data_IF_334575784904
#
_entry.id   IF_334575784904
#
_cell.length_a   1.000
_cell.length_b   1.000
_cell.length_c   1.000
_cell.angle_alpha   90.00
_cell.angle_beta   90.00
_cell.angle_gamma   90.00
#
_symmetry.space_group_name_H-M   'P 1'
#
loop_
_entity.id
_entity.type
_entity.pdbx_description
1 polymer ?
#
# COMPACT_ATOMS: atom_id res chain seq x y z
N UNK A 1 51.27 -18.55 -28.21
CA UNK A 1 52.05 -20.16 -28.52
C UNK A 1 51.15 -21.17 -27.58
N UNK A 2 50.21 -21.57 -28.26
CA UNK A 2 49.61 -23.08 -28.18
C UNK A 2 50.72 -24.24 -27.17
N UNK A 3 49.26 -24.57 -26.48
CA UNK A 3 49.05 -26.14 -26.59
C UNK A 3 49.34 -26.91 -25.50
N UNK A 4 49.20 -28.02 -24.41
CA UNK A 4 47.68 -28.46 -24.72
C UNK A 4 47.05 -29.55 -23.80
N UNK A 5 46.09 -29.73 -24.47
CA UNK A 5 44.70 -30.43 -23.69
C UNK A 5 44.79 -32.00 -23.50
N UNK A 6 44.31 -32.45 -22.33
CA UNK A 6 44.86 -33.66 -21.74
C UNK A 6 43.36 -34.40 -21.09
N UNK A 7 42.43 -34.55 -22.51
CA UNK A 7 41.32 -35.56 -22.00
C UNK A 7 41.49 -36.86 -21.53
N UNK A 8 40.85 -37.42 -20.99
CA UNK A 8 40.80 -39.22 -21.19
C UNK A 8 40.01 -39.40 -19.69
N UNK A 9 39.02 -39.96 -19.53
CA UNK A 9 38.69 -40.87 -19.28
C UNK A 9 37.15 -41.72 -19.92
N UNK A 10 36.92 -42.25 -21.15
CA UNK A 10 35.82 -43.24 -21.54
C UNK A 10 36.59 -44.47 -21.12
N UNK A 11 35.86 -45.22 -20.16
CA UNK A 11 35.75 -46.88 -20.43
C UNK A 11 34.47 -47.18 -18.78
N UNK A 12 33.93 -47.65 -19.38
CA UNK A 12 33.20 -49.03 -20.15
C UNK A 12 31.63 -49.25 -20.31
N UNK A 13 31.16 -49.33 -21.31
CA UNK A 13 29.74 -49.84 -21.54
C UNK A 13 29.78 -51.40 -21.19
N UNK A 14 28.16 -51.14 -20.88
CA UNK A 14 27.35 -52.74 -21.40
C UNK A 14 27.70 -54.05 -20.22
N UNK A 15 26.61 -54.37 -19.13
CA UNK A 15 26.02 -55.36 -18.87
C UNK A 15 24.47 -55.05 -18.97
N UNK A 16 23.84 -55.37 -19.55
CA UNK A 16 22.55 -56.18 -19.97
C UNK A 16 22.39 -57.45 -18.77
N UNK A 17 21.44 -56.95 -18.43
CA UNK A 17 20.42 -58.37 -17.71
C UNK A 17 18.91 -57.63 -18.11
N UNK A 18 18.06 -58.34 -19.35
CA UNK A 18 16.87 -58.35 -19.52
C UNK A 18 16.21 -59.62 -18.33
N UNK A 19 15.26 -58.67 -17.29
CA UNK A 19 14.31 -60.33 -16.61
C UNK A 19 12.82 -59.89 -16.20
N UNK A 20 11.54 -60.15 -17.49
CA UNK A 20 10.98 -59.96 -17.38
C UNK A 20 9.96 -60.87 -16.73
N UNK A 21 8.64 -60.63 -15.92
CA UNK A 21 7.58 -61.37 -15.87
C UNK A 21 7.10 -60.87 -14.01
N UNK A 22 6.14 -61.46 -13.41
CA UNK A 22 4.91 -60.29 -13.74
C UNK A 22 4.27 -60.50 -12.72
N UNK A 23 2.77 -59.78 -12.22
CA UNK A 23 2.07 -60.19 -11.48
C UNK A 23 1.99 -59.89 -9.67
N UNK A 24 0.72 -58.38 -10.02
CA UNK A 24 -0.42 -58.63 -9.31
C UNK A 24 0.04 -58.51 -7.47
N UNK A 25 -0.63 -57.54 -6.78
CA UNK A 25 -1.85 -57.78 -6.07
C UNK A 25 -2.25 -55.74 -5.36
N UNK A 26 -3.03 -55.49 -5.59
CA UNK A 26 -4.16 -54.61 -4.92
C UNK A 26 -4.22 -53.12 -4.09
N UNK A 27 -4.62 -52.43 -5.07
CA UNK A 27 -5.46 -51.57 -4.31
C UNK A 27 -4.83 -50.57 -2.73
N UNK A 28 -4.73 -49.36 -2.75
CA UNK A 28 -5.09 -48.49 -1.78
C UNK A 28 -5.73 -46.99 -2.24
N UNK A 29 -6.60 -46.81 -2.03
CA UNK A 29 -7.60 -45.71 -2.30
C UNK A 29 -6.35 -44.37 -1.88
N UNK A 30 -6.14 -43.66 -3.48
CA UNK A 30 -5.46 -41.95 -3.16
C UNK A 30 -7.05 -41.56 -3.29
N UNK A 31 -7.37 -40.67 -2.34
CA UNK A 31 -8.21 -39.64 -2.36
C UNK A 31 -7.80 -38.52 -3.81
N UNK A 32 -8.81 -37.68 -4.72
CA UNK A 32 -8.25 -37.08 -5.42
C UNK A 32 -8.27 -35.63 -4.52
N UNK A 33 -7.04 -34.99 -3.75
CA UNK A 33 -6.34 -34.01 -3.45
C UNK A 33 -6.68 -32.76 -4.67
N UNK A 34 -7.89 -32.58 -4.90
CA UNK A 34 -8.15 -31.51 -5.65
C UNK A 34 -7.27 -30.17 -5.33
N UNK A 35 -6.21 -29.55 -5.28
CA UNK A 35 -5.58 -28.87 -5.10
C UNK A 35 -6.28 -27.61 -6.11
N UNK A 36 -7.53 -27.23 -5.52
CA UNK A 36 -7.37 -25.70 -5.69
C UNK A 36 -6.52 -24.95 -5.93
N UNK A 37 -5.75 -24.30 -6.63
CA UNK A 37 -5.06 -23.25 -6.31
C UNK A 37 -5.65 -22.00 -5.81
N UNK A 38 -6.20 -21.68 -4.84
CA UNK A 38 -6.26 -20.26 -4.82
C UNK A 38 -5.26 -19.36 -4.55
N UNK A 39 -5.22 -18.83 -5.90
CA UNK A 39 -4.19 -17.48 -6.46
C UNK A 39 -5.26 -16.77 -5.60
N UNK A 40 -4.63 -16.12 -4.52
CA UNK A 40 -4.61 -14.83 -3.37
C UNK A 40 -4.42 -14.03 -4.73
N UNK A 41 -5.23 -12.77 -4.73
CA UNK A 41 -5.04 -11.72 -4.65
C UNK A 41 -3.91 -11.12 -4.32
N UNK A 42 -3.14 -10.73 -4.86
CA UNK A 42 -1.78 -10.16 -4.71
C UNK A 42 -2.53 -8.98 -4.17
N UNK A 43 -2.43 -8.44 -3.30
CA UNK A 43 -2.97 -7.09 -2.87
C UNK A 43 -1.98 -6.20 -2.65
N UNK A 44 -1.23 -6.04 -3.95
CA UNK A 44 -1.19 -4.68 -4.37
C UNK A 44 -1.94 -3.57 -5.11
N UNK A 45 -1.99 -2.87 -3.28
CA UNK A 45 -2.73 -1.42 -3.65
C UNK A 45 -2.56 -0.91 -4.67
N UNK A 46 -3.47 -0.26 -5.92
CA UNK A 46 -3.52 -0.02 -6.61
C UNK A 46 -3.53 1.71 -6.88
N UNK A 47 -3.60 2.29 -7.69
CA UNK A 47 -3.23 3.86 -6.97
C UNK A 47 -3.80 4.62 -6.25
N UNK A 48 -5.06 4.57 -6.00
CA UNK A 48 -5.67 5.00 -5.00
C UNK A 48 -5.65 4.43 -3.78
N UNK A 49 -5.13 3.23 -3.43
CA UNK A 49 -4.63 2.31 -2.32
C UNK A 49 -3.08 3.55 -1.91
N UNK A 50 -2.12 3.66 -2.70
CA UNK A 50 -1.07 4.37 -2.53
C UNK A 50 -1.70 5.55 -2.28
N UNK A 51 -2.93 6.40 -2.82
CA UNK A 51 -3.11 7.61 -2.50
C UNK A 51 -3.67 7.79 -1.24
N UNK A 52 -4.54 6.88 -0.40
CA UNK A 52 -4.75 6.92 0.65
C UNK A 52 -3.94 6.24 1.67
N UNK A 53 -3.12 5.50 1.48
CA UNK A 53 -1.60 5.90 2.34
C UNK A 53 -1.03 6.74 2.49
N UNK A 54 -0.42 7.91 1.74
CA UNK A 54 -0.49 9.51 1.76
C UNK A 54 -1.17 10.16 2.55
N UNK A 55 -2.55 9.80 2.46
CA UNK A 55 -3.02 10.81 3.33
C UNK A 55 -3.46 10.38 4.71
N UNK A 56 -3.41 9.00 5.03
CA UNK A 56 -3.24 8.43 6.56
C UNK A 56 -1.67 8.89 7.11
N UNK A 57 -0.40 9.18 6.18
CA UNK A 57 0.43 9.95 6.77
C UNK A 57 -0.02 11.27 7.16
N UNK A 58 -0.46 11.70 6.38
CA UNK A 58 -0.53 13.02 6.40
C UNK A 58 -1.43 13.39 7.33
N UNK A 59 -2.11 12.41 8.13
CA UNK A 59 -3.70 13.11 9.03
C UNK A 59 -2.23 12.26 10.39
N UNK A 60 -1.63 11.30 10.97
CA UNK A 60 -1.11 11.15 11.30
C UNK A 60 0.21 11.98 11.72
N UNK A 61 0.66 12.43 10.99
CA UNK A 61 1.66 14.12 11.12
C UNK A 61 1.27 15.12 11.70
N UNK A 62 -0.38 15.43 11.04
CA UNK A 62 -0.86 16.27 11.73
C UNK A 62 -1.38 15.77 13.80
N UNK A 63 -2.20 14.79 13.64
CA UNK A 63 -2.18 14.14 14.89
C UNK A 63 -1.21 14.01 15.99
N UNK A 64 -0.02 14.23 15.12
CA UNK A 64 1.16 13.77 16.49
C UNK A 64 1.84 15.30 16.36
N UNK A 65 1.58 16.53 16.11
CA UNK A 65 1.51 17.46 16.16
C UNK A 65 0.08 18.10 16.95
N UNK A 66 -0.78 18.01 16.86
CA UNK A 66 -1.95 17.86 17.48
C UNK A 66 -1.81 17.25 19.17
N UNK A 67 -1.15 16.02 19.36
CA UNK A 67 -1.28 15.78 20.73
C UNK A 67 -0.58 15.54 21.41
N UNK A 68 0.62 15.83 20.62
CA UNK A 68 2.34 15.62 21.48
C UNK A 68 3.12 16.99 21.53
N UNK A 69 2.88 17.88 22.39
CA UNK A 69 3.45 19.05 22.82
C UNK A 69 4.94 19.02 22.79
N UNK A 70 5.65 18.50 23.02
CA UNK A 70 6.89 18.03 22.86
C UNK A 70 7.32 18.08 20.85
N UNK A 71 6.57 17.67 20.57
CA UNK A 71 6.80 17.77 18.82
C UNK A 71 6.33 18.85 17.96
N UNK A 72 6.10 20.18 18.63
CA UNK A 72 5.57 20.90 18.04
C UNK A 72 6.22 21.95 17.13
N UNK A 73 7.80 21.51 17.23
CA UNK A 73 8.95 22.19 16.64
C UNK A 73 8.55 22.12 15.15
N UNK A 74 9.98 23.08 14.54
CA UNK A 74 9.85 22.87 12.99
C UNK A 74 9.95 21.92 11.96
N UNK A 75 10.43 20.63 12.99
CA UNK A 75 10.62 19.48 12.56
C UNK A 75 9.29 18.80 12.09
N UNK A 76 8.67 18.70 13.02
CA UNK A 76 6.96 18.16 12.90
C UNK A 76 6.07 19.14 11.57
N UNK A 77 6.52 20.43 12.04
CA UNK A 77 5.62 21.52 11.16
C UNK A 77 6.25 21.09 9.77
N UNK A 78 7.15 21.30 9.14
CA UNK A 78 7.91 20.32 7.99
C UNK A 78 6.83 18.91 7.40
N UNK A 79 7.42 18.19 8.31
CA UNK A 79 6.70 16.71 8.29
C UNK A 79 5.22 16.86 7.37
N UNK A 80 4.50 17.55 8.62
CA UNK A 80 3.27 17.91 8.55
C UNK A 80 2.84 18.79 6.98
N UNK A 81 3.94 19.91 6.59
CA UNK A 81 3.30 20.00 5.26
C UNK A 81 4.03 18.77 3.80
N UNK A 82 4.93 18.37 4.47
CA UNK A 82 5.69 17.31 3.51
C UNK A 82 4.85 16.37 2.87
N UNK A 83 3.90 15.60 4.34
CA UNK A 83 2.90 14.51 3.84
C UNK A 83 2.49 15.26 3.00
N UNK A 84 1.69 16.51 3.74
CA UNK A 84 0.32 16.81 2.93
C UNK A 84 0.61 17.42 1.27
N UNK A 85 2.06 17.84 0.93
CA UNK A 85 2.46 18.20 -0.13
C UNK A 85 2.41 16.53 -1.28
N UNK A 86 2.86 16.09 -0.45
CA UNK A 86 2.99 13.75 -0.98
C UNK A 86 1.42 13.73 -1.72
N UNK A 87 0.58 13.96 -0.90
CA UNK A 87 -0.79 13.88 -1.20
C UNK A 87 -0.98 14.76 -2.24
N UNK A 88 -0.97 15.83 -2.11
CA UNK A 88 -1.17 16.89 -3.48
C UNK A 88 -0.47 16.77 -4.62
N UNK A 89 0.28 16.30 -4.57
CA UNK A 89 2.02 15.57 -5.58
C UNK A 89 1.02 14.27 -6.25
N UNK A 90 0.71 13.27 -5.70
CA UNK A 90 0.32 12.00 -5.93
C UNK A 90 -1.10 12.47 -6.94
N UNK A 91 -2.15 13.14 -6.10
CA UNK A 91 -3.69 13.48 -6.73
C UNK A 91 -3.54 14.28 -8.21
N UNK A 92 -2.45 15.18 -8.48
CA UNK A 92 -2.13 15.97 -9.62
C UNK A 92 -1.88 14.98 -10.38
N UNK A 93 -1.13 13.70 -10.57
CA UNK A 93 -0.57 12.69 -11.17
C UNK A 93 -1.93 11.71 -11.94
N UNK A 94 -2.99 11.37 -11.02
CA UNK A 94 -4.33 10.85 -11.35
C UNK A 94 -5.00 10.91 -11.97
N UNK A 95 -5.59 10.31 -12.49
CA UNK A 95 -6.95 10.60 -13.47
C UNK A 95 -7.85 9.90 -12.99
N UNK A 96 -8.94 9.91 -13.41
CA UNK A 96 -10.51 9.71 -12.60
C UNK A 96 -10.30 8.22 -13.36
N UNK A 97 -10.95 7.27 -12.60
CA UNK A 97 -11.28 5.76 -13.40
C UNK A 97 -12.55 6.25 -14.16
N UNK A 98 -13.17 5.48 -15.07
CA UNK A 98 -13.94 5.73 -15.99
C UNK A 98 -15.17 5.80 -15.79
N UNK A 99 -16.15 6.31 -15.53
CA UNK A 99 -17.41 6.57 -15.07
C UNK A 99 -17.49 6.97 -13.38
N UNK A 100 -16.68 7.25 -13.27
CA UNK A 100 -16.30 7.47 -11.68
C UNK A 100 -16.01 8.91 -11.54
N UNK A 101 -16.07 9.97 -12.43
CA UNK A 101 -15.28 11.22 -12.37
C UNK A 101 -15.82 12.15 -11.52
N UNK A 102 -17.43 12.07 -11.06
CA UNK A 102 -17.74 12.78 -9.71
C UNK A 102 -17.09 12.18 -8.36
N UNK A 103 -16.82 10.67 -8.25
CA UNK A 103 -16.59 10.00 -7.17
C UNK A 103 -15.17 10.60 -6.99
N UNK A 104 -14.13 10.66 -8.04
CA UNK A 104 -12.59 11.39 -7.80
C UNK A 104 -12.58 12.79 -7.83
N UNK A 105 -13.90 13.66 -8.55
CA UNK A 105 -13.51 14.94 -8.11
C UNK A 105 -14.27 15.23 -6.30
N UNK A 106 -15.09 14.26 -6.17
CA UNK A 106 -15.39 14.90 -4.69
C UNK A 106 -14.33 14.41 -3.72
N UNK A 107 -13.77 13.15 -4.16
CA UNK A 107 -12.48 12.75 -3.13
C UNK A 107 -11.57 13.88 -3.21
N UNK A 108 -11.33 14.67 -4.66
CA UNK A 108 -10.48 15.73 -4.44
C UNK A 108 -10.26 16.89 -3.82
N UNK A 109 -12.09 17.02 -3.88
CA UNK A 109 -12.41 18.23 -3.64
C UNK A 109 -12.41 18.29 -1.76
N UNK A 110 -12.46 16.65 -1.01
CA UNK A 110 -12.19 16.59 0.29
C UNK A 110 -11.00 16.58 0.58
N UNK A 111 -9.81 16.45 -0.19
CA UNK A 111 -8.55 16.38 0.38
C UNK A 111 -8.02 17.92 0.36
N UNK A 112 -8.52 19.18 -0.40
CA UNK A 112 -8.03 20.73 -0.55
C UNK A 112 -8.90 20.78 0.15
N UNK A 113 -10.36 20.70 0.86
CA UNK A 113 -10.98 21.27 1.94
C UNK A 113 -10.00 20.93 3.75
N UNK A 114 -9.50 19.44 3.47
CA UNK A 114 -8.71 19.00 4.40
C UNK A 114 -6.95 19.80 4.76
N UNK A 115 -6.78 20.16 3.20
CA UNK A 115 -5.42 20.99 3.63
C UNK A 115 -5.89 22.11 4.06
N UNK A 116 -7.13 22.92 3.14
CA UNK A 116 -7.46 24.19 3.61
C UNK A 116 -7.60 24.30 5.12
N UNK A 117 -8.17 23.34 5.93
CA UNK A 117 -8.40 23.51 7.36
C UNK A 117 -7.46 23.57 8.33
N UNK A 118 -6.34 22.62 7.40
CA UNK A 118 -5.13 22.31 8.45
C UNK A 118 -4.20 23.62 8.05
N UNK A 119 -4.12 24.05 7.15
CA UNK A 119 -3.33 25.43 7.33
C UNK A 119 -3.83 26.84 7.90
N UNK A 120 -5.11 26.65 7.63
CA UNK A 120 -6.22 28.50 7.78
C UNK A 120 -6.09 28.05 9.68
N UNK A 121 -6.64 27.12 9.85
CA UNK A 121 -7.30 27.12 11.30
C UNK A 121 -6.61 25.98 12.60
N UNK A 122 -6.64 24.55 12.21
CA UNK A 122 -5.56 23.84 12.75
C UNK A 122 -4.23 24.08 13.34
N UNK A 123 -3.49 23.73 12.54
CA UNK A 123 -1.97 24.47 12.52
C UNK A 123 -1.88 25.44 13.06
N UNK A 124 -2.62 26.91 13.40
CA UNK A 124 -2.50 27.94 14.00
C UNK A 124 -2.93 27.50 15.21
N UNK A 125 -4.05 27.12 15.74
CA UNK A 125 -5.01 27.17 16.66
C UNK A 125 -3.46 26.58 17.53
N UNK A 126 -3.34 25.52 16.85
CA UNK A 126 -2.15 24.11 17.88
C UNK A 126 -0.75 24.99 17.94
N UNK A 127 -0.51 25.69 17.27
CA UNK A 127 1.16 26.85 17.35
C UNK A 127 0.59 28.06 18.51
N UNK A 128 -0.67 28.41 18.33
CA UNK A 128 -1.26 29.59 19.30
C UNK A 128 -1.58 29.07 20.85
N UNK A 129 -1.03 27.67 21.02
CA UNK A 129 -1.25 26.95 22.66
C UNK A 129 -2.97 26.61 22.41
N UNK A 130 -3.89 27.10 21.92
CA UNK A 130 -5.23 27.11 21.33
C UNK A 130 -5.70 25.48 21.79
N UNK A 131 -5.71 24.71 22.32
CA UNK A 131 -5.36 23.19 22.63
C UNK A 131 -6.85 23.01 22.21
N UNK A 132 -7.87 22.97 23.46
CA UNK A 132 -9.11 22.14 23.28
C UNK A 132 -9.97 22.53 21.83
N UNK A 133 -9.52 24.17 21.25
CA UNK A 133 -10.36 24.68 19.90
C UNK A 133 -9.45 23.56 18.45
N UNK A 134 -8.16 23.35 18.59
CA UNK A 134 -7.19 22.46 17.96
C UNK A 134 -7.78 20.64 18.11
N UNK A 135 -8.13 20.37 18.99
CA UNK A 135 -8.63 19.13 19.26
C UNK A 135 -10.45 18.83 18.80
N UNK A 136 -11.18 20.21 18.81
CA UNK A 136 -12.66 20.48 18.22
C UNK A 136 -12.23 20.32 16.62
N UNK A 137 -11.34 21.24 16.13
CA UNK A 137 -11.38 21.32 14.90
C UNK A 137 -10.95 20.00 14.20
N UNK A 138 -9.78 19.04 14.70
CA UNK A 138 -8.97 18.02 14.49
C UNK A 138 -9.64 16.74 14.52
N UNK A 139 -11.08 16.81 15.43
CA UNK A 139 -11.70 16.00 16.16
C UNK A 139 -12.94 15.95 15.02
N UNK A 140 -12.98 17.19 14.93
CA UNK A 140 -14.18 17.48 14.19
C UNK A 140 -14.03 17.68 12.66
N UNK A 141 -14.46 18.58 11.58
CA UNK A 141 -14.59 19.09 10.52
C UNK A 141 -13.47 18.10 9.74
N UNK A 142 -12.37 18.43 10.33
CA UNK A 142 -11.13 17.62 9.49
C UNK A 142 -10.98 16.32 9.49
N UNK A 143 -11.50 15.55 10.84
CA UNK A 143 -11.49 14.05 10.60
C UNK A 143 -12.79 13.68 9.45
N UNK A 144 -13.58 14.10 9.46
CA UNK A 144 -15.01 14.17 8.69
C UNK A 144 -14.60 14.37 7.07
N UNK A 145 -13.72 15.01 6.76
CA UNK A 145 -13.21 15.14 5.48
C UNK A 145 -11.90 13.99 5.01
N UNK A 146 -11.23 14.10 6.29
CA UNK A 146 -10.42 12.64 6.09
C UNK A 146 -11.19 11.39 5.60
N UNK A 147 -12.38 10.86 6.40
CA UNK A 147 -12.73 10.01 6.43
C UNK A 147 -13.43 9.96 4.68
N UNK A 148 -13.90 10.85 4.61
CA UNK A 148 -14.72 11.12 3.07
C UNK A 148 -13.92 10.92 2.21
N UNK A 149 -12.02 11.39 2.30
CA UNK A 149 -11.57 10.55 1.76
C UNK A 149 -10.62 9.69 1.32
N UNK A 150 -10.91 8.67 2.32
CA UNK A 150 -10.41 7.53 2.81
C UNK A 150 -11.02 6.66 1.89
N UNK A 151 -12.73 6.90 2.25
CA UNK A 151 -13.84 5.96 2.05
C UNK A 151 -14.07 5.54 0.27
N UNK A 152 -13.88 7.10 -0.24
CA UNK A 152 -13.73 7.00 -1.56
C UNK A 152 -12.94 6.64 -2.29
N UNK A 153 -11.07 6.70 -1.58
CA UNK A 153 -10.51 6.12 -2.33
C UNK A 153 -10.40 4.76 -2.15
N UNK A 154 -10.90 4.22 -0.93
CA UNK A 154 -11.03 2.83 -0.91
C UNK A 154 -11.86 2.27 -2.23
N UNK A 155 -13.47 3.10 -2.41
CA UNK A 155 -14.30 2.65 -3.32
C UNK A 155 -13.26 2.40 -4.74
N UNK A 156 -12.39 3.70 -5.17
CA UNK A 156 -12.14 3.74 -6.42
C UNK A 156 -10.79 2.83 -6.46
N UNK A 157 -10.76 1.95 -5.76
CA UNK A 157 -9.53 1.12 -5.19
C UNK A 157 -9.86 -0.66 -6.02
N UNK A 158 -11.53 -0.63 -5.76
CA UNK A 158 -11.71 -1.31 -6.54
C UNK A 158 -11.88 -1.86 -7.68
#
# INVERSE_FOLDING_TARGET
>A
MKSLSGTNSKKLQGALMKRTITRTVLASACLFFAVSIFSAPDANAGEFGVLNKKMLEARDSLLTLLKNKEKRGPAQQKLVKETADAVSAQLKKMKAPAGKEAQFKEMSEAWYAFKKTRENELVPAILSGKQEEAEKIGGGIQKTRFKKFSEISAELDK
#
